data_IF_016873779896
#
_entry.id   IF_016873779896
#
_cell.length_a   1.000
_cell.length_b   1.000
_cell.length_c   1.000
_cell.angle_alpha   90.00
_cell.angle_beta   90.00
_cell.angle_gamma   90.00
#
_symmetry.space_group_name_H-M   'P 1'
#
loop_
_entity.id
_entity.type
_entity.pdbx_description
1 polymer ?
#
# COMPACT_ATOMS: atom_id res chain seq x y z
N UNK A 1 -1.68 39.50 -10.83
CA UNK A 1 -2.47 37.48 -10.14
C UNK A 1 -2.70 37.63 -8.83
N UNK A 2 -3.17 38.05 -7.75
CA UNK A 2 -3.23 37.58 -6.37
C UNK A 2 -3.62 36.49 -6.10
N UNK A 3 -2.50 35.62 -5.77
CA UNK A 3 -2.93 33.97 -4.97
C UNK A 3 -3.74 34.45 -3.72
N UNK A 4 -4.68 34.21 -3.96
CA UNK A 4 -5.88 34.13 -1.91
C UNK A 4 -5.39 33.48 -2.02
N UNK A 5 -4.55 33.69 -0.59
CA UNK A 5 -3.99 33.02 0.47
C UNK A 5 -5.19 32.25 1.51
N UNK A 6 -6.47 32.87 1.20
CA UNK A 6 -7.52 32.31 2.21
C UNK A 6 -7.82 30.80 1.75
N UNK A 7 -8.15 30.99 0.20
CA UNK A 7 -8.56 29.28 -0.21
C UNK A 7 -7.66 28.36 0.04
N UNK A 8 -6.00 28.54 0.06
CA UNK A 8 -5.49 27.39 0.55
C UNK A 8 -5.53 26.48 2.11
N UNK A 9 -5.86 27.56 2.88
CA UNK A 9 -5.86 27.06 4.53
C UNK A 9 -7.77 26.60 4.39
N UNK A 10 -8.27 26.86 3.84
CA UNK A 10 -9.37 25.97 3.60
C UNK A 10 -9.51 24.52 3.04
N UNK A 11 -8.99 24.33 1.88
CA UNK A 11 -8.10 23.22 1.30
C UNK A 11 -7.23 22.50 2.14
N UNK A 12 -6.53 22.89 2.84
CA UNK A 12 -5.72 22.25 3.91
C UNK A 12 -6.72 21.61 5.41
N UNK A 13 -7.64 22.42 5.83
CA UNK A 13 -8.67 22.00 6.96
C UNK A 13 -9.66 20.97 6.22
N UNK A 14 -9.58 21.08 5.09
CA UNK A 14 -10.68 19.31 4.51
C UNK A 14 -9.75 18.63 4.33
N UNK A 15 -8.52 18.77 3.43
CA UNK A 15 -7.85 18.00 3.81
C UNK A 15 -7.43 17.10 4.45
N UNK A 16 -6.68 17.60 5.84
CA UNK A 16 -6.02 16.98 6.81
C UNK A 16 -7.38 16.13 7.83
N UNK A 17 -8.58 16.51 8.01
CA UNK A 17 -9.58 15.47 8.37
C UNK A 17 -10.02 14.42 7.68
N UNK A 18 -9.79 14.47 5.91
CA UNK A 18 -9.81 13.51 5.32
C UNK A 18 -8.65 12.30 5.22
N UNK A 19 -6.70 12.81 5.35
CA UNK A 19 -6.32 12.09 5.68
C UNK A 19 -6.38 11.20 7.11
N UNK A 20 -7.00 11.91 8.11
CA UNK A 20 -6.93 10.83 9.22
C UNK A 20 -7.78 9.98 9.24
N UNK A 21 -8.74 9.96 8.62
CA UNK A 21 -9.69 9.07 8.25
C UNK A 21 -9.96 7.91 8.01
N UNK A 22 -8.78 7.62 6.69
CA UNK A 22 -8.53 6.61 5.49
C UNK A 22 -7.35 5.69 6.66
N UNK A 23 -7.12 6.36 8.03
CA UNK A 23 -6.51 5.01 8.85
C UNK A 23 -7.43 4.03 8.79
N UNK A 24 -7.56 2.93 7.48
CA UNK A 24 -8.12 1.91 7.62
C UNK A 24 -7.11 0.78 8.54
N UNK A 25 -7.50 0.38 9.33
CA UNK A 25 -6.62 -0.34 10.09
C UNK A 25 -6.95 -1.58 10.00
N UNK A 26 -6.72 -2.19 8.74
CA UNK A 26 -6.38 -3.61 8.18
C UNK A 26 -4.74 -3.55 8.73
N UNK A 27 -4.44 -5.04 9.22
CA UNK A 27 -3.54 -5.12 9.06
C UNK A 27 -2.35 -4.78 8.11
N UNK A 28 -1.80 -3.97 7.58
CA UNK A 28 -1.02 -3.46 5.86
C UNK A 28 -0.31 -4.12 6.23
N UNK A 29 -0.18 -5.35 5.31
CA UNK A 29 1.09 -6.11 5.01
C UNK A 29 2.03 -5.36 4.61
N UNK A 30 2.29 -4.04 4.12
CA UNK A 30 2.86 -2.91 3.84
C UNK A 30 3.75 -2.26 4.76
N UNK A 31 2.58 -2.05 5.75
CA UNK A 31 3.02 -1.77 6.80
C UNK A 31 4.22 -2.56 7.89
N UNK A 32 3.89 -4.07 7.59
CA UNK A 32 4.10 -5.09 8.23
C UNK A 32 5.61 -5.28 7.57
N UNK A 33 5.87 -5.09 6.23
CA UNK A 33 6.94 -5.26 5.71
C UNK A 33 8.07 -4.15 5.78
N UNK A 34 7.12 -3.18 6.02
CA UNK A 34 7.90 -1.99 6.60
C UNK A 34 8.55 -1.66 7.92
N UNK A 35 7.70 -2.47 8.84
CA UNK A 35 8.32 -2.52 10.19
C UNK A 35 9.42 -3.61 9.99
N UNK A 36 9.10 -4.76 9.12
CA UNK A 36 10.25 -5.51 9.23
C UNK A 36 11.51 -5.03 9.49
N UNK A 37 11.65 -4.26 7.33
CA UNK A 37 12.73 -3.47 7.17
C UNK A 37 13.48 -2.46 8.52
N UNK A 38 12.57 -1.91 8.98
CA UNK A 38 12.92 -0.74 10.01
C UNK A 38 13.61 -1.08 11.12
N UNK A 39 12.80 -2.58 11.89
CA UNK A 39 13.24 -3.44 12.44
C UNK A 39 14.71 -4.13 12.17
N UNK A 40 14.74 -4.79 11.50
CA UNK A 40 15.94 -5.12 11.17
C UNK A 40 17.44 -4.60 10.47
N UNK A 41 17.38 -3.22 9.78
CA UNK A 41 17.66 -2.40 9.32
C UNK A 41 17.95 -1.33 9.77
N UNK A 42 16.75 -0.47 10.12
CA UNK A 42 17.27 1.09 10.85
C UNK A 42 17.90 0.92 12.36
N UNK A 43 16.58 0.09 13.29
CA UNK A 43 16.77 0.25 14.19
C UNK A 43 17.91 -0.57 14.91
N UNK A 44 18.68 -1.48 14.22
CA UNK A 44 19.99 -2.70 14.22
C UNK A 44 20.90 -2.09 14.07
N UNK A 45 22.31 -2.29 14.34
CA UNK A 45 23.61 -2.23 14.49
C UNK A 45 24.21 -3.50 13.96
N UNK A 46 23.09 -4.65 13.11
CA UNK A 46 23.82 -5.53 12.84
C UNK A 46 24.85 -5.58 11.53
N UNK A 47 25.45 -6.73 11.32
CA UNK A 47 26.07 -6.82 10.26
C UNK A 47 25.15 -7.24 9.30
N UNK A 48 25.39 -6.72 7.53
CA UNK A 48 24.29 -7.02 6.75
C UNK A 48 23.82 -8.22 6.24
N UNK A 49 24.79 -9.50 7.04
CA UNK A 49 23.91 -10.76 6.35
C UNK A 49 23.11 -11.06 8.15
N UNK A 50 23.08 -10.34 9.03
CA UNK A 50 22.32 -10.96 10.04
C UNK A 50 21.19 -9.81 10.07
N UNK A 51 21.30 -8.77 9.73
CA UNK A 51 20.16 -7.85 9.35
C UNK A 51 18.99 -8.36 8.03
N UNK A 52 19.54 -9.13 6.85
CA UNK A 52 18.95 -9.54 6.29
C UNK A 52 18.24 -10.90 6.56
N UNK A 53 19.16 -11.82 7.54
CA UNK A 53 17.84 -12.89 8.05
C UNK A 53 17.30 -12.55 8.76
N UNK A 54 17.23 -11.20 9.81
CA UNK A 54 15.97 -10.74 10.51
C UNK A 54 14.95 -10.39 9.76
N UNK A 55 15.16 -9.69 8.69
CA UNK A 55 14.27 -9.26 8.00
C UNK A 55 13.50 -10.51 7.00
N UNK A 56 14.31 -11.32 6.61
CA UNK A 56 13.28 -12.79 6.00
C UNK A 56 12.79 -13.78 7.14
N UNK A 57 13.04 -13.77 7.99
CA UNK A 57 12.09 -14.07 9.77
C UNK A 57 11.23 -13.59 9.90
N UNK A 58 11.10 -12.22 9.94
CA UNK A 58 10.29 -10.98 9.96
C UNK A 58 9.30 -11.33 9.23
N UNK A 59 9.44 -11.41 7.70
CA UNK A 59 8.03 -11.55 6.90
C UNK A 59 7.73 -12.48 6.55
N UNK A 60 8.09 -13.38 7.30
CA UNK A 60 7.41 -14.84 7.33
C UNK A 60 5.64 -14.26 8.16
N UNK A 61 5.53 -13.71 8.92
CA UNK A 61 4.81 -13.36 9.89
C UNK A 61 3.78 -12.30 9.27
N UNK A 62 4.38 -11.79 7.92
CA UNK A 62 3.64 -11.18 7.18
C UNK A 62 2.94 -11.24 5.70
N UNK A 63 2.93 -13.03 5.87
CA UNK A 63 1.98 -14.07 4.87
C UNK A 63 0.55 -13.84 5.03
N UNK A 64 0.02 -13.73 4.43
CA UNK A 64 -1.66 -13.45 3.84
C UNK A 64 -2.27 -14.84 4.56
N UNK A 65 -3.00 -14.91 5.51
CA UNK A 65 -3.49 -15.83 6.25
C UNK A 65 -4.86 -16.74 5.66
N UNK A 66 -5.43 -15.71 4.87
CA UNK A 66 -7.28 -15.74 4.74
C UNK A 66 -6.90 -16.02 3.21
N UNK A 67 -8.27 -16.40 2.43
CA UNK A 67 -8.63 -16.22 1.25
C UNK A 67 -8.67 -14.76 0.71
N UNK A 68 -9.34 -14.25 2.13
CA UNK A 68 -9.80 -12.57 1.52
C UNK A 68 -8.54 -11.65 1.46
N UNK A 69 -7.53 -12.24 2.29
CA UNK A 69 -6.31 -11.57 2.65
C UNK A 69 -5.15 -11.80 1.03
N UNK A 70 -5.61 -12.95 0.59
CA UNK A 70 -4.96 -13.11 -0.59
C UNK A 70 -5.30 -12.52 -1.95
N UNK A 71 -6.94 -12.52 -1.62
CA UNK A 71 -7.78 -11.66 -2.75
C UNK A 71 -7.27 -10.04 -3.14
N UNK A 72 -7.11 -9.39 -1.59
CA UNK A 72 -6.96 -8.33 -1.50
C UNK A 72 -5.15 -7.93 -2.10
N UNK A 73 -4.60 -8.63 -1.59
CA UNK A 73 -3.28 -8.37 -1.64
C UNK A 73 -3.01 -9.06 -3.40
N UNK A 74 -3.55 -9.78 -4.09
CA UNK A 74 -3.59 -9.59 -5.56
C UNK A 74 -4.03 -8.47 -6.34
N UNK A 75 -5.36 -8.09 -5.73
CA UNK A 75 -5.65 -7.10 -6.39
C UNK A 75 -4.62 -5.64 -6.22
N UNK A 76 -4.22 -5.49 -5.36
CA UNK A 76 -3.20 -4.33 -5.37
C UNK A 76 -2.03 -4.41 -5.69
N UNK A 77 -1.66 -5.79 -5.76
CA UNK A 77 -0.09 -5.95 -6.68
C UNK A 77 -0.52 -6.00 -8.25
N UNK A 78 -1.52 -6.09 -8.37
CA UNK A 78 -2.32 -6.22 -10.20
C UNK A 78 -2.24 -5.05 -10.69
N UNK A 79 -3.01 -4.23 -9.67
CA UNK A 79 -3.32 -2.92 -10.11
C UNK A 79 -2.16 -1.76 -10.00
N UNK A 80 -1.10 -2.22 -9.04
CA UNK A 80 0.50 -1.11 -9.09
C UNK A 80 1.01 -1.71 -10.39
N UNK A 81 1.25 -3.51 -10.79
CA UNK A 81 1.80 -3.82 -12.17
C UNK A 81 1.13 -3.02 -13.34
N UNK A 82 0.25 -2.73 -13.41
CA UNK A 82 -0.30 -3.10 -14.70
C UNK A 82 -1.77 -1.85 -15.23
N UNK A 83 -2.04 -1.21 -14.16
CA UNK A 83 -2.84 0.03 -14.00
C UNK A 83 -2.13 1.47 -14.04
N UNK A 84 -0.59 1.35 -13.75
CA UNK A 84 -0.41 2.65 -13.15
C UNK A 84 -0.13 3.45 -14.64
N UNK A 85 0.06 2.81 -15.88
CA UNK A 85 0.34 3.31 -16.84
C UNK A 85 -1.06 4.05 -17.71
N UNK A 86 -2.10 3.37 -17.14
CA UNK A 86 -3.28 4.54 -17.10
C UNK A 86 -4.01 5.21 -16.19
N UNK A 87 -3.65 5.46 -15.45
CA UNK A 87 -3.85 6.31 -14.21
C UNK A 87 -4.19 7.72 -14.68
N UNK A 88 -4.13 8.24 -15.62
CA UNK A 88 -4.43 9.48 -16.13
C UNK A 88 -6.04 9.52 -16.46
N UNK A 89 -6.56 7.72 -17.02
CA UNK A 89 -7.43 7.54 -17.86
C UNK A 89 -9.02 6.67 -16.63
N UNK A 90 -9.62 8.08 -16.13
CA UNK A 90 -10.93 6.86 -15.14
C UNK A 90 -11.13 6.00 -15.65
N UNK A 91 -11.80 5.89 -16.76
CA UNK A 91 -12.18 4.55 -17.15
C UNK A 91 -11.63 3.51 -17.59
N UNK A 92 -10.53 3.96 -18.71
CA UNK A 92 -9.42 2.77 -18.55
C UNK A 92 -8.58 2.07 -17.19
N UNK A 93 -9.06 3.08 -16.23
CA UNK A 93 -8.13 2.70 -14.62
C UNK A 93 -9.32 1.63 -13.88
N UNK A 94 -10.37 2.29 -13.80
CA UNK A 94 -11.97 0.80 -13.50
C UNK A 94 -11.93 -0.39 -14.38
N UNK A 95 -11.71 0.22 -15.83
CA UNK A 95 -11.77 -1.34 -16.56
C UNK A 95 -10.19 -2.20 -16.03
N UNK A 96 -9.83 -1.85 -15.64
CA UNK A 96 -8.27 -2.11 -15.50
C UNK A 96 -8.30 -2.77 -13.79
N UNK A 97 -8.77 -2.27 -13.03
CA UNK A 97 -9.21 -2.65 -12.12
C UNK A 97 -9.84 -4.16 -11.89
N UNK A 98 -11.01 -4.04 -12.63
CA UNK A 98 -12.04 -4.98 -13.38
C UNK A 98 -11.43 -6.31 -13.40
N UNK A 99 -10.71 -6.49 -14.26
CA UNK A 99 -9.48 -7.27 -15.17
C UNK A 99 -8.66 -7.85 -14.22
N UNK A 100 -8.24 -7.01 -12.98
CA UNK A 100 -7.21 -7.36 -11.50
C UNK A 100 -8.37 -8.43 -11.09
N UNK A 101 -9.27 -7.62 -10.75
CA UNK A 101 -10.46 -8.69 -9.77
C UNK A 101 -10.59 -9.51 -10.08
N UNK A 102 -10.74 -9.89 -11.85
CA UNK A 102 -11.09 -11.39 -12.57
C UNK A 102 -9.88 -12.24 -12.03
N UNK A 103 -8.94 -12.07 -12.19
CA UNK A 103 -7.50 -12.53 -12.62
C UNK A 103 -7.04 -13.20 -10.84
N UNK A 104 -7.37 -12.13 -9.92
CA UNK A 104 -7.62 -12.75 -8.50
C UNK A 104 -8.49 -13.69 -7.91
N UNK A 105 -9.65 -13.97 -8.74
CA UNK A 105 -10.79 -14.59 -8.35
C UNK A 105 -10.11 -15.97 -9.02
N UNK A 106 -9.24 -16.26 -10.24
CA UNK A 106 -9.04 -17.72 -10.97
C UNK A 106 -7.72 -18.04 -9.38
N UNK A 107 -7.11 -17.51 -8.73
CA UNK A 107 -6.28 -18.28 -8.42
C UNK A 107 -6.57 -19.10 -6.73
N UNK A 108 -7.80 -18.75 -6.68
CA UNK A 108 -8.61 -18.99 -5.37
C UNK A 108 -9.52 -20.31 -6.15
#
# INVERSE_FOLDING_TARGET
MECNRGGIYRLMVVLMPLMLTSVVVAPDIYGCWGGCFNECFIGSHKIPSKSFACHLKCLDSCVPRSATDYQYYCQIGCSLKRCIFVSYDGALMEKCFGKCTDICKKII
#
